data_IF_902619848298
#
_entry.id   IF_902619848298
#
_cell.length_a   1.000
_cell.length_b   1.000
_cell.length_c   1.000
_cell.angle_alpha   90.00
_cell.angle_beta   90.00
_cell.angle_gamma   90.00
#
_symmetry.space_group_name_H-M   'P 1'
#
loop_
_entity.id
_entity.type
_entity.pdbx_description
1 polymer ?
#
# COMPACT_ATOMS: atom_id res chain seq x y z
N UNK A 1 -0.80 -19.46 0.82
CA UNK A 1 -2.29 -18.70 1.46
C UNK A 1 -1.64 -17.25 1.44
N UNK A 2 -0.68 -16.86 2.37
CA UNK A 2 -0.56 -15.28 2.98
C UNK A 2 -0.61 -14.40 2.00
N UNK A 3 -0.10 -14.63 0.50
CA UNK A 3 -0.25 -14.07 -0.64
C UNK A 3 -1.49 -13.42 -1.40
N UNK A 4 -2.30 -13.96 -1.33
CA UNK A 4 -3.32 -13.94 -2.09
C UNK A 4 -4.33 -12.94 -0.91
N UNK A 5 -4.60 -13.16 0.49
CA UNK A 5 -4.75 -12.11 1.12
C UNK A 5 -4.31 -10.87 1.23
N UNK A 6 -2.65 -10.88 1.38
CA UNK A 6 -2.29 -9.81 1.49
C UNK A 6 -1.83 -8.88 -0.13
N UNK A 7 -2.29 -10.03 -0.77
CA UNK A 7 -2.20 -9.17 -2.31
C UNK A 7 -3.60 -8.69 -2.47
N UNK A 8 -4.80 -8.82 -2.38
CA UNK A 8 -5.97 -8.22 -2.20
C UNK A 8 -5.81 -6.76 -1.50
N UNK A 9 -4.95 -7.44 -0.25
CA UNK A 9 -5.03 -6.32 0.71
C UNK A 9 -3.90 -5.07 0.30
N UNK A 10 -3.08 -5.07 -0.17
CA UNK A 10 -2.00 -4.37 -1.06
C UNK A 10 -3.12 -3.34 -2.24
N UNK A 11 -4.05 -3.94 -2.70
CA UNK A 11 -4.49 -3.75 -3.76
C UNK A 11 -5.77 -2.61 -2.92
N UNK A 12 -6.48 -2.69 -2.26
CA UNK A 12 -7.39 -1.58 -1.41
C UNK A 12 -6.41 -0.85 -1.03
N UNK A 13 -5.08 -0.82 -0.45
CA UNK A 13 -4.27 0.21 -0.27
C UNK A 13 -3.80 1.22 -1.21
N UNK A 14 -3.07 0.57 -2.43
CA UNK A 14 -3.23 1.19 -3.76
C UNK A 14 -4.42 2.09 -4.29
N UNK A 15 -5.22 1.82 -3.65
CA UNK A 15 -6.58 2.41 -4.72
C UNK A 15 -6.86 3.72 -3.68
N UNK A 16 -6.95 3.26 -2.10
CA UNK A 16 -6.64 4.76 -1.44
C UNK A 16 -5.65 5.48 -1.32
N UNK A 17 -4.45 5.07 -1.76
CA UNK A 17 -3.03 5.81 -1.94
C UNK A 17 -3.41 6.59 -3.54
N UNK A 18 -4.43 6.38 -4.56
CA UNK A 18 -4.47 6.79 -5.67
C UNK A 18 -6.00 7.84 -5.57
N UNK A 19 -6.26 7.66 -3.91
CA UNK A 19 -7.45 8.17 -4.25
C UNK A 19 -7.73 10.01 -4.15
N UNK A 20 -8.74 10.52 -5.62
CA UNK A 20 -8.50 11.81 -5.02
C UNK A 20 -8.29 12.59 -3.55
N UNK A 21 -9.21 12.13 -2.94
CA UNK A 21 -9.48 12.63 -1.55
C UNK A 21 -8.14 12.12 -1.02
N UNK A 22 -7.01 11.29 -1.12
CA UNK A 22 -6.30 11.45 -0.12
C UNK A 22 -5.59 12.63 -0.83
N UNK A 23 -4.97 12.53 -2.15
CA UNK A 23 -3.98 13.00 -2.84
C UNK A 23 -4.40 15.07 -2.68
N UNK A 24 -4.99 15.67 -2.30
CA UNK A 24 -5.84 16.46 -2.10
C UNK A 24 -5.62 16.98 -0.43
N UNK A 25 -5.77 16.21 0.36
CA UNK A 25 -5.15 16.16 1.92
C UNK A 25 -3.63 16.27 1.91
N UNK A 26 -3.52 15.50 1.27
CA UNK A 26 -1.87 14.94 1.22
C UNK A 26 -0.97 16.16 1.26
N UNK A 27 -1.59 16.94 -0.08
CA UNK A 27 -0.93 17.89 -0.79
C UNK A 27 -1.25 19.22 0.16
N UNK A 28 -2.44 19.45 0.94
CA UNK A 28 -2.68 20.25 1.77
C UNK A 28 -1.45 20.10 2.92
N UNK A 29 -1.35 19.06 3.48
CA UNK A 29 -0.25 18.34 4.40
C UNK A 29 1.07 18.95 3.97
N UNK A 30 1.47 18.81 2.98
CA UNK A 30 3.06 18.48 2.83
C UNK A 30 3.44 17.53 2.53
N UNK A 31 2.46 16.29 2.79
CA UNK A 31 3.36 14.90 2.81
C UNK A 31 2.98 13.76 1.48
N UNK A 32 2.57 14.75 0.22
CA UNK A 32 2.88 13.99 -0.96
C UNK A 32 3.89 12.77 -1.50
N UNK A 33 5.07 13.47 -0.67
CA UNK A 33 6.23 12.65 -1.01
C UNK A 33 6.35 11.57 -0.33
N UNK A 34 5.65 11.49 1.03
CA UNK A 34 5.59 10.63 2.00
C UNK A 34 4.57 9.46 1.18
N UNK A 35 3.53 9.88 0.93
CA UNK A 35 2.18 9.24 -0.28
C UNK A 35 2.82 8.19 -1.29
N UNK A 36 3.71 8.78 -1.72
CA UNK A 36 4.58 8.47 -2.90
C UNK A 36 5.40 7.48 -2.22
N UNK A 37 6.61 7.71 -1.57
CA UNK A 37 7.19 6.51 -0.98
C UNK A 37 7.06 5.39 -0.64
N UNK A 38 5.47 5.52 0.46
CA UNK A 38 4.42 4.20 0.65
C UNK A 38 4.09 3.45 -0.44
N UNK A 39 4.01 3.89 -1.48
CA UNK A 39 3.43 3.57 -3.06
C UNK A 39 4.90 2.38 -3.54
N UNK A 40 5.02 3.21 -3.41
CA UNK A 40 6.69 2.43 -3.87
C UNK A 40 7.22 1.42 -3.04
N UNK A 41 7.01 1.08 -1.84
CA UNK A 41 8.13 0.63 -1.20
C UNK A 41 6.90 -0.87 -0.98
N UNK A 42 5.57 -0.50 -0.63
CA UNK A 42 4.40 -1.43 -1.32
C UNK A 42 4.58 -2.51 -2.25
N UNK A 43 4.64 -1.39 -3.25
CA UNK A 43 4.82 -1.92 -4.49
C UNK A 43 6.31 -3.34 -4.68
N UNK A 44 7.11 -2.97 -4.14
CA UNK A 44 8.55 -3.40 -4.04
C UNK A 44 8.15 -5.27 -3.03
N UNK A 45 7.42 -4.46 -2.00
CA UNK A 45 6.84 -5.96 -1.12
C UNK A 45 6.10 -6.83 -1.98
N UNK A 46 4.69 -6.24 -2.77
CA UNK A 46 4.27 -6.99 -3.42
C UNK A 46 4.77 -8.13 -4.20
N UNK A 47 5.86 -7.52 -5.02
CA UNK A 47 6.46 -8.64 -6.04
C UNK A 47 6.99 -9.57 -5.37
N UNK A 48 7.61 -9.71 -3.95
CA UNK A 48 7.75 -10.94 -3.62
C UNK A 48 7.20 -11.52 -2.62
N UNK A 49 5.77 -11.02 -2.39
CA UNK A 49 4.54 -11.82 -1.93
C UNK A 49 4.61 -13.70 -2.30
N UNK A 50 4.91 -13.60 -3.58
CA UNK A 50 4.39 -14.88 -4.26
C UNK A 50 5.31 -15.56 -3.72
N UNK A 51 6.78 -15.47 -3.69
CA UNK A 51 8.15 -16.03 -3.19
C UNK A 51 7.99 -16.26 -1.64
N UNK A 52 7.62 -15.07 -0.77
CA UNK A 52 7.85 -15.60 0.45
C UNK A 52 6.91 -16.44 1.13
N UNK A 53 5.33 -16.18 0.70
CA UNK A 53 4.33 -17.33 0.94
C UNK A 53 4.38 -18.48 0.46
N UNK A 54 5.36 -18.70 -0.37
CA UNK A 54 5.95 -20.32 -0.51
C UNK A 54 7.09 -20.63 0.62
N UNK A 55 8.16 -20.06 1.20
CA UNK A 55 8.89 -19.74 1.68
C UNK A 55 8.60 -20.03 3.05
N UNK A 56 7.05 -19.20 3.43
CA UNK A 56 6.87 -19.34 4.70
C UNK A 56 6.49 -20.92 5.42
N UNK A 57 6.27 -21.82 4.78
CA UNK A 57 6.03 -22.66 5.13
C UNK A 57 7.64 -23.91 5.93
N UNK A 58 8.73 -23.36 5.46
CA UNK A 58 9.77 -23.77 5.45
C UNK A 58 10.52 -23.09 6.71
N UNK A 59 10.81 -21.67 6.43
CA UNK A 59 11.40 -20.34 7.13
C UNK A 59 10.37 -20.09 8.19
N UNK A 60 10.72 -19.97 9.06
CA UNK A 60 10.35 -19.02 10.45
C UNK A 60 10.33 -17.54 10.02
N UNK A 61 11.10 -17.16 9.79
CA UNK A 61 12.00 -15.59 9.66
C UNK A 61 11.05 -15.14 8.50
N UNK A 62 10.32 -15.86 7.35
CA UNK A 62 9.58 -15.58 6.32
C UNK A 62 8.56 -15.23 6.88
N UNK A 63 8.00 -16.07 7.82
CA UNK A 63 6.57 -16.40 8.10
C UNK A 63 6.47 -14.99 8.96
N UNK A 64 7.37 -14.86 9.88
CA UNK A 64 7.44 -13.91 10.79
C UNK A 64 7.33 -12.14 9.63
N UNK A 65 8.02 -12.10 9.02
CA UNK A 65 8.18 -11.07 8.04
C UNK A 65 6.72 -10.73 7.14
N UNK A 66 6.12 -12.08 6.78
CA UNK A 66 4.48 -12.07 6.32
C UNK A 66 3.48 -11.39 7.62
N UNK A 67 3.65 -11.97 8.76
CA UNK A 67 2.97 -11.20 10.02
C UNK A 67 3.26 -9.86 10.18
N UNK A 68 4.59 -9.65 10.35
CA UNK A 68 4.93 -8.12 10.67
C UNK A 68 4.22 -7.07 9.32
N UNK A 69 4.45 -7.20 7.84
CA UNK A 69 4.21 -7.08 7.23
C UNK A 69 2.17 -7.15 7.40
N UNK A 70 1.56 -7.54 7.72
CA UNK A 70 0.39 -7.83 7.97
C UNK A 70 -0.40 -6.64 8.58
N UNK A 71 0.72 -6.97 10.10
CA UNK A 71 0.31 -5.74 10.78
C UNK A 71 0.47 -4.18 10.49
N UNK A 72 1.59 -4.06 9.61
CA UNK A 72 2.01 -2.61 9.44
C UNK A 72 0.91 -2.19 8.15
N UNK A 73 0.19 -3.59 7.70
CA UNK A 73 -0.90 -2.78 6.58
C UNK A 73 -1.81 -2.58 7.21
N UNK A 74 -2.20 -3.10 8.06
CA UNK A 74 -2.94 -2.43 9.33
C UNK A 74 -3.20 -1.24 9.97
N UNK A 75 -1.88 -0.82 10.16
CA UNK A 75 -1.64 0.44 10.94
C UNK A 75 -1.99 1.62 9.61
N UNK A 76 -1.29 0.97 8.27
CA UNK A 76 -0.97 2.30 6.98
C UNK A 76 -2.51 2.21 6.65
N UNK A 77 -3.72 1.57 6.65
CA UNK A 77 -4.93 1.65 6.46
C UNK A 77 -5.56 2.06 7.44
N UNK A 78 -5.36 2.41 8.72
CA UNK A 78 -6.12 3.24 10.00
C UNK A 78 -5.59 4.37 9.70
N UNK A 79 -4.54 4.60 9.21
CA UNK A 79 -3.54 6.78 8.69
C UNK A 79 -4.50 7.11 7.56
N UNK A 80 -4.39 5.99 6.19
CA UNK A 80 -5.15 5.94 5.38
C UNK A 80 -6.90 6.87 5.73
N UNK A 81 -7.53 6.03 6.35
CA UNK A 81 -8.93 6.38 7.01
C UNK A 81 -9.13 7.44 7.43
N UNK A 82 -8.01 8.30 8.36
CA UNK A 82 -7.61 9.68 9.22
C UNK A 82 -8.01 10.22 8.72
N UNK A 83 -6.67 10.24 7.34
CA UNK A 83 -6.29 11.13 6.77
C UNK A 83 -7.88 11.62 5.42
N UNK A 84 -8.43 10.02 4.87
CA UNK A 84 -9.90 10.16 4.48
C UNK A 84 -10.74 11.29 5.08
N UNK A 85 -10.89 10.85 5.85
CA UNK A 85 -12.14 11.34 7.32
C UNK A 85 -11.67 12.49 7.75
N UNK A 86 -10.29 13.18 8.02
CA UNK A 86 -10.13 14.97 7.74
C UNK A 86 -10.21 15.46 6.44
N UNK A 87 -9.91 15.19 5.60
CA UNK A 87 -10.71 15.05 4.29
C UNK A 87 -12.07 15.51 3.82
N UNK A 88 -12.70 15.02 4.35
CA UNK A 88 -14.16 15.20 4.53
C UNK A 88 -14.52 16.00 5.32
N UNK A 89 -14.02 16.41 6.81
CA UNK A 89 -14.51 17.06 8.03
C UNK A 89 -13.91 18.68 7.31
N UNK A 90 -12.67 18.94 5.96
CA UNK A 90 -12.67 19.95 5.58
C UNK A 90 -13.41 20.12 4.88
N UNK A 91 -13.58 19.38 3.56
CA UNK A 91 -14.89 19.80 2.62
C UNK A 91 -16.25 20.44 3.59
N UNK A 92 -16.48 19.82 4.51
CA UNK A 92 -18.23 20.22 5.29
C UNK A 92 -17.81 21.45 5.63
N UNK A 93 -16.44 21.89 6.59
CA UNK A 93 -16.13 23.43 7.42
C UNK A 93 -16.33 24.20 6.42
N UNK A 94 -15.51 23.68 4.96
CA UNK A 94 -15.36 25.35 3.82
C UNK A 94 -16.22 25.47 3.06
N UNK A 95 -17.59 24.32 2.68
CA UNK A 95 -18.70 24.75 2.00
C UNK A 95 -19.99 25.25 3.47
N UNK A 96 -19.47 25.49 5.01
CA UNK A 96 -20.71 26.44 5.58
C UNK A 96 -20.17 27.42 5.72
N UNK A 97 -19.50 28.69 5.42
CA UNK A 97 -20.24 29.76 5.97
C UNK A 97 -19.63 30.99 4.78
N UNK A 98 -20.67 31.83 4.95
CA UNK A 98 -21.03 32.90 6.05
C UNK A 98 -22.69 33.11 6.35
N UNK A 99 -23.31 32.15 7.52
CA UNK A 99 -24.40 32.78 8.12
C UNK A 99 -24.19 33.76 8.75
N UNK A 100 -24.78 35.48 8.10
CA UNK A 100 -24.29 36.02 9.95
C UNK A 100 -24.93 35.59 10.73
N UNK A 101 -24.57 35.31 11.71
CA UNK A 101 -25.62 35.58 13.29
C UNK A 101 -24.36 35.32 13.96
N UNK A 102 -24.43 36.62 15.02
CA UNK A 102 -23.57 37.44 15.56
C UNK A 102 -23.38 36.57 17.04
N UNK A 103 -23.24 35.06 17.17
CA UNK A 103 -22.96 34.31 18.05
C UNK A 103 -21.46 33.51 18.44
N UNK A 104 -20.30 34.26 18.36
CA UNK A 104 -18.93 34.08 18.70
C UNK A 104 -18.69 33.29 19.72
N UNK A 105 -17.90 32.32 19.66
CA UNK A 105 -17.46 31.66 20.97
C UNK A 105 -18.50 30.05 21.23
N UNK A 106 -17.82 28.98 20.54
CA UNK A 106 -17.90 27.69 20.94
C UNK A 106 -17.80 26.64 20.14
N UNK A 107 -16.43 27.08 18.63
CA UNK A 107 -16.12 25.97 18.62
C UNK A 107 -14.68 25.85 18.94
N UNK A 108 -14.40 25.13 19.55
CA UNK A 108 -13.02 24.13 20.54
C UNK A 108 -12.45 24.21 19.28
N UNK A 109 -10.90 24.61 19.29
CA UNK A 109 -10.07 24.14 18.66
C UNK A 109 -9.86 23.62 17.07
N UNK A 110 -9.59 24.04 15.99
CA UNK A 110 -9.97 22.76 14.86
C UNK A 110 -8.69 22.19 14.73
N UNK A 111 -9.63 21.18 14.96
CA UNK A 111 -8.75 19.30 15.19
C UNK A 111 -8.22 19.31 14.11
N UNK A 112 -7.82 19.84 13.21
CA UNK A 112 -7.02 20.50 11.65
C UNK A 112 -5.23 20.59 12.56
N UNK A 113 -5.31 21.03 13.83
CA UNK A 113 -4.23 21.11 14.67
C UNK A 113 -3.55 20.63 15.43
N UNK A 114 -4.83 19.44 16.12
CA UNK A 114 -4.52 18.88 17.44
C UNK A 114 -4.06 17.62 16.53
N UNK A 115 -4.48 16.95 15.47
CA UNK A 115 -3.81 15.62 14.43
C UNK A 115 -2.85 15.99 13.91
N UNK A 116 -2.00 16.94 14.30
CA UNK A 116 -0.67 17.18 12.93
C UNK A 116 0.41 16.69 13.27
N UNK A 117 0.50 17.06 14.80
CA UNK A 117 2.01 16.50 14.42
C UNK A 117 1.96 14.76 15.29
N UNK A 118 0.79 14.34 15.69
CA UNK A 118 0.34 12.98 15.78
C UNK A 118 -0.01 11.96 14.47
N UNK A 119 0.03 12.63 13.28
CA UNK A 119 0.31 12.14 12.01
C UNK A 119 1.27 11.83 11.43
N UNK A 120 2.10 13.15 11.92
CA UNK A 120 3.57 12.98 11.52
C UNK A 120 4.33 12.01 12.10
N UNK A 121 4.30 11.95 13.53
CA UNK A 121 5.16 10.96 14.47
C UNK A 121 4.56 9.09 13.66
N UNK A 122 3.38 9.04 13.77
CA UNK A 122 2.85 8.02 12.65
C UNK A 122 3.48 7.82 10.89
N UNK A 123 3.59 8.38 10.39
CA UNK A 123 3.61 8.53 8.69
C UNK A 123 5.03 8.27 8.92
N UNK A 124 6.13 8.68 9.97
CA UNK A 124 7.59 8.73 10.18
C UNK A 124 7.39 7.27 10.95
N UNK A 125 6.94 6.55 11.58
CA UNK A 125 7.09 5.43 12.04
C UNK A 125 6.64 4.02 10.91
N UNK A 126 5.73 4.41 10.48
CA UNK A 126 5.20 3.61 9.46
C UNK A 126 6.25 3.41 7.84
N UNK A 127 6.71 4.62 7.62
CA UNK A 127 7.97 4.42 6.98
C UNK A 127 9.05 4.06 6.94
N UNK A 128 9.45 4.08 8.25
CA UNK A 128 10.81 3.48 9.09
C UNK A 128 10.87 1.88 8.68
N UNK A 129 9.21 1.27 9.29
CA UNK A 129 8.58 -0.48 9.21
C UNK A 129 8.85 -0.79 8.02
N UNK A 130 8.37 -0.10 7.20
CA UNK A 130 8.11 -0.37 4.83
C UNK A 130 9.70 -0.27 5.03
N UNK A 131 10.21 0.74 5.09
CA UNK A 131 12.20 0.35 4.89
C UNK A 131 12.11 -0.94 5.51
N UNK A 132 12.16 -1.23 6.87
CA UNK A 132 13.10 -2.45 7.59
C UNK A 132 12.61 -3.69 7.06
N UNK A 133 11.08 -3.91 6.13
CA UNK A 133 10.96 -4.77 5.70
C UNK A 133 11.14 -5.10 4.53
N UNK A 134 11.45 -3.86 3.29
CA UNK A 134 12.09 -3.78 2.09
C UNK A 134 13.42 -4.56 2.68
N UNK A 135 14.35 -4.15 3.58
CA UNK A 135 15.30 -4.66 3.51
C UNK A 135 15.51 -5.65 4.00
N UNK A 136 14.86 -6.50 5.09
CA UNK A 136 14.61 -7.45 5.30
C UNK A 136 14.60 -8.57 4.49
N UNK A 137 13.81 -8.39 3.81
CA UNK A 137 13.32 -8.99 2.06
C UNK A 137 14.59 -9.63 1.54
N UNK A 138 15.42 -8.75 1.61
CA UNK A 138 16.89 -8.77 0.82
C UNK A 138 17.66 -9.80 1.43
N UNK A 139 17.78 -9.79 2.83
CA UNK A 139 18.00 -10.60 3.66
C UNK A 139 18.04 -11.80 3.36
N UNK A 140 16.76 -11.94 3.40
CA UNK A 140 15.87 -13.44 3.37
C UNK A 140 15.89 -13.95 1.90
N UNK A 141 16.68 -13.40 1.63
CA UNK A 141 16.66 -14.17 -0.25
C UNK A 141 15.31 -13.82 -0.99
N UNK A 142 14.49 -12.95 -0.77
CA UNK A 142 13.04 -13.09 -1.58
C UNK A 142 12.87 -12.18 -2.70
N UNK A 143 12.79 -13.08 -3.58
CA UNK A 143 12.97 -12.83 -4.81
C UNK A 143 11.44 -12.28 -5.79
N UNK A 144 11.33 -12.16 -7.25
CA UNK A 144 10.08 -11.47 -7.64
C UNK A 144 10.40 -12.81 -8.40
N UNK A 145 8.71 -13.36 -8.64
CA UNK A 145 8.61 -15.08 -9.21
C UNK A 145 8.53 -14.50 -10.49
N UNK A 146 9.18 -14.17 -10.99
CA UNK A 146 9.26 -14.18 -12.82
C UNK A 146 8.57 -15.53 -13.27
N UNK A 147 6.64 -15.30 -13.21
CA UNK A 147 5.91 -16.45 -14.20
C UNK A 147 6.81 -17.33 -15.45
N UNK A 148 7.70 -18.38 -15.35
CA UNK A 148 8.41 -18.96 -16.26
C UNK A 148 6.74 -19.44 -17.22
N UNK A 149 6.37 -18.78 -18.17
CA UNK A 149 5.70 -19.62 -18.98
C UNK A 149 6.54 -20.68 -19.48
N UNK A 150 5.94 -22.31 -18.77
CA UNK A 150 6.41 -22.98 -20.00
C UNK A 150 6.38 -23.07 -21.56
N UNK A 151 7.04 -22.97 -22.57
CA UNK A 151 7.67 -22.44 -23.97
C UNK A 151 6.80 -24.59 -24.04
N UNK A 152 5.84 -23.64 -24.33
CA UNK A 152 5.37 -25.77 -25.42
C UNK A 152 6.28 -25.58 -26.55
N UNK A 153 7.15 -26.24 -26.27
CA UNK A 153 8.22 -27.25 -27.46
C UNK A 153 7.24 -28.07 -27.61
N UNK A 154 6.15 -28.34 -28.38
CA UNK A 154 6.01 -29.76 -29.38
C UNK A 154 4.76 -29.17 -30.36
N UNK A 155 5.04 -28.39 -31.08
CA UNK A 155 4.40 -29.36 -32.82
C UNK A 155 5.21 -28.50 -33.93
N UNK A 156 6.36 -29.56 -33.93
CA UNK A 156 7.16 -29.34 -35.28
C UNK A 156 7.16 -31.44 -35.99
N UNK A 157 6.17 -31.64 -35.98
CA UNK A 157 6.38 -32.42 -37.08
C UNK A 157 5.68 -32.69 -37.98
N UNK A 158 6.96 -31.92 -39.29
CA UNK A 158 6.50 -32.00 -40.83
C UNK A 158 7.05 -33.22 -41.24
N UNK A 159 5.94 -33.95 -41.71
CA UNK A 159 6.11 -35.33 -42.14
C UNK A 159 5.77 -34.90 -43.74
N UNK A 160 6.75 -34.20 -44.66
CA UNK A 160 6.90 -34.44 -45.90
C UNK A 160 6.66 -35.50 -46.65
N UNK A 161 5.68 -36.07 -46.94
CA UNK A 161 5.34 -36.87 -48.19
C UNK A 161 5.83 -36.38 -49.44
N UNK A 162 6.82 -36.51 -50.23
CA UNK A 162 7.18 -36.48 -51.41
C UNK A 162 7.01 -37.84 -52.21
N UNK A 163 6.22 -37.38 -53.77
CA UNK A 163 6.47 -38.62 -54.49
C UNK A 163 5.20 -39.23 -54.28
N UNK A 164 4.18 -39.96 -55.33
CA UNK A 164 3.20 -40.80 -56.19
C UNK A 164 3.07 -40.25 -57.53
N UNK A 165 4.15 -40.43 -58.11
CA UNK A 165 3.43 -40.78 -59.52
C UNK A 165 2.73 -40.57 -60.79
#
# INVERSE_FOLDING_TARGET
>A
MAEIVLSAFLSVLFEKLASATLKSIASYKGIDAEMKKWHRLLNQIQGVLADASQKEITNQSVKRWLNDLQHLAYDIDDVLDDLATEAMHREFTHKSEPITSKVRKLIPVPLCCINYSRTHDKLDDITAKLQDLVEEKTSLGLSVKEETRPKDINRRLQTSMVHAI
#
